data_IF_717906752135
#
_entry.id   IF_717906752135
#
_cell.length_a   1.000
_cell.length_b   1.000
_cell.length_c   1.000
_cell.angle_alpha   90.00
_cell.angle_beta   90.00
_cell.angle_gamma   90.00
#
_symmetry.space_group_name_H-M   'P 1'
#
loop_
_entity.id
_entity.type
_entity.pdbx_description
1 polymer ?
#
# COMPACT_ATOMS: atom_id res chain seq x y z
N UNK A 1 -10.08 -24.69 -0.59
CA UNK A 1 -9.49 -23.66 -1.53
C UNK A 1 -9.96 -22.52 -2.29
N UNK A 2 -9.83 -21.44 -2.19
CA UNK A 2 -10.63 -20.24 -2.98
C UNK A 2 -10.48 -20.30 -4.23
N UNK A 3 -12.06 -20.02 -4.50
CA UNK A 3 -12.12 -20.30 -6.09
C UNK A 3 -11.66 -18.41 -6.41
N UNK A 4 -10.37 -18.78 -7.32
CA UNK A 4 -9.76 -17.82 -8.30
C UNK A 4 -10.69 -17.02 -8.75
N UNK A 5 -11.91 -17.73 -9.59
CA UNK A 5 -12.82 -16.59 -10.20
C UNK A 5 -13.37 -15.55 -8.79
N UNK A 6 -13.87 -15.94 -7.76
CA UNK A 6 -14.34 -15.28 -6.91
C UNK A 6 -13.65 -14.25 -6.47
N UNK A 7 -12.16 -13.90 -6.50
CA UNK A 7 -11.43 -12.86 -6.19
C UNK A 7 -11.06 -12.05 -7.37
N UNK A 8 -11.09 -12.01 -8.64
CA UNK A 8 -11.28 -11.25 -9.46
C UNK A 8 -12.57 -10.40 -9.59
N UNK A 9 -13.68 -11.33 -9.38
CA UNK A 9 -14.80 -10.51 -9.10
C UNK A 9 -14.77 -9.21 -8.40
N UNK A 10 -13.99 -9.61 -7.33
CA UNK A 10 -14.02 -8.30 -5.62
C UNK A 10 -13.40 -6.92 -6.43
N UNK A 11 -12.49 -7.39 -7.27
CA UNK A 11 -11.75 -6.01 -7.83
C UNK A 11 -12.26 -5.51 -8.49
N UNK A 12 -13.14 -5.52 -9.86
CA UNK A 12 -14.19 -5.24 -10.37
C UNK A 12 -14.77 -3.86 -9.63
N UNK A 13 -15.83 -4.72 -8.66
CA UNK A 13 -16.68 -4.29 -7.52
C UNK A 13 -16.11 -2.91 -7.08
N UNK A 14 -14.84 -3.26 -6.37
CA UNK A 14 -14.34 -2.11 -5.55
C UNK A 14 -13.97 -1.13 -6.51
N UNK A 15 -13.35 -1.53 -7.95
CA UNK A 15 -13.04 -0.46 -8.63
C UNK A 15 -14.64 0.66 -9.33
N UNK A 16 -15.72 -0.10 -9.06
CA UNK A 16 -17.18 0.76 -8.95
C UNK A 16 -17.25 1.50 -8.06
N UNK A 17 -17.12 0.96 -6.28
CA UNK A 17 -17.33 1.67 -5.32
C UNK A 17 -15.80 2.83 -5.73
N UNK A 18 -14.99 2.57 -5.75
CA UNK A 18 -14.39 3.62 -6.07
C UNK A 18 -14.12 4.62 -7.23
N UNK A 19 -15.16 4.66 -7.76
CA UNK A 19 -16.24 5.33 -9.19
C UNK A 19 -17.41 6.25 -8.06
N UNK A 20 -17.97 5.79 -7.06
CA UNK A 20 -19.55 6.42 -6.09
C UNK A 20 -18.35 7.68 -5.21
N UNK A 21 -19.12 8.83 -5.84
CA UNK A 21 -18.38 9.59 -4.78
C UNK A 21 -18.96 9.70 -3.45
N UNK A 22 -20.51 9.33 -3.31
CA UNK A 22 -20.72 8.94 -1.78
C UNK A 22 -20.52 7.57 -1.13
N UNK A 23 -19.32 7.28 -1.61
CA UNK A 23 -18.77 6.00 -1.31
C UNK A 23 -17.15 6.34 -0.88
N UNK A 24 -16.59 6.96 -1.75
CA UNK A 24 -15.16 7.65 -1.59
C UNK A 24 -15.16 8.75 -0.04
N UNK A 25 -16.30 9.81 -0.42
CA UNK A 25 -16.89 9.98 0.80
C UNK A 25 -16.70 9.60 2.04
N UNK A 26 -17.03 8.31 2.30
CA UNK A 26 -17.36 7.62 3.86
C UNK A 26 -16.19 6.69 3.79
N UNK A 27 -15.66 6.56 2.86
CA UNK A 27 -13.97 5.69 3.34
C UNK A 27 -13.17 6.29 4.10
N UNK A 28 -12.25 5.71 4.72
CA UNK A 28 -11.19 5.78 5.38
C UNK A 28 -10.04 5.14 5.32
N UNK A 29 -8.76 5.90 5.53
CA UNK A 29 -7.54 5.55 5.26
C UNK A 29 -7.17 3.92 5.78
N UNK A 30 -7.62 4.15 7.30
CA UNK A 30 -7.73 2.12 7.42
C UNK A 30 -8.87 1.43 6.83
N UNK A 31 -9.56 1.69 6.19
CA UNK A 31 -10.27 0.26 5.34
C UNK A 31 -9.67 0.41 3.85
N UNK A 32 -8.68 1.25 3.49
CA UNK A 32 -8.19 1.04 2.44
C UNK A 32 -6.61 0.11 2.96
N UNK A 33 -6.26 0.34 4.16
CA UNK A 33 -5.21 -0.32 4.29
C UNK A 33 -5.35 -1.58 4.40
N UNK A 34 -6.78 -1.83 5.09
CA UNK A 34 -7.09 -3.56 5.14
C UNK A 34 -7.77 -4.22 4.02
N UNK A 35 -8.17 -3.61 2.90
CA UNK A 35 -8.16 -4.00 1.38
C UNK A 35 -7.00 -3.92 0.85
N UNK A 36 -5.73 -3.23 1.04
CA UNK A 36 -4.15 -3.06 0.75
C UNK A 36 -3.75 -4.64 1.25
N UNK A 37 -3.72 -4.73 2.73
CA UNK A 37 -3.28 -6.11 3.24
C UNK A 37 -4.08 -7.54 2.81
N UNK A 38 -5.58 -7.46 2.42
CA UNK A 38 -6.08 -8.43 1.79
C UNK A 38 -5.48 -8.79 0.31
N UNK A 39 -5.06 -7.56 -0.39
CA UNK A 39 -5.00 -7.56 -1.57
C UNK A 39 -3.53 -8.58 -1.41
N UNK A 40 -2.31 -8.39 -0.47
CA UNK A 40 -1.32 -8.36 0.10
C UNK A 40 -1.25 -10.20 0.22
N UNK A 41 -2.22 -10.60 1.10
CA UNK A 41 -2.21 -11.71 1.24
C UNK A 41 -2.45 -12.59 0.37
N UNK A 42 -3.44 -12.25 -0.73
CA UNK A 42 -3.86 -12.57 -1.99
C UNK A 42 -3.15 -13.02 -2.76
N UNK A 43 -2.12 -12.18 -2.92
CA UNK A 43 -1.00 -11.94 -3.80
C UNK A 43 -1.28 -11.24 -5.59
N UNK A 44 -2.53 -10.15 -5.08
CA UNK A 44 -3.24 -10.04 -6.22
C UNK A 44 -2.50 -7.89 -6.81
N UNK A 45 -1.57 -8.72 -7.34
CA UNK A 45 -0.43 -7.43 -7.43
C UNK A 45 -1.34 -6.02 -8.55
N UNK A 46 -2.25 -6.51 -8.69
CA UNK A 46 -3.73 -5.58 -9.30
C UNK A 46 -3.82 -5.14 -8.63
N UNK A 47 -4.49 -5.68 -7.61
CA UNK A 47 -5.31 -4.86 -6.60
C UNK A 47 -4.50 -3.88 -5.35
N UNK A 48 -2.81 -4.49 -5.15
CA UNK A 48 -2.37 -3.98 -4.69
C UNK A 48 -2.36 -2.46 -5.39
N UNK A 49 -2.06 -2.59 -7.00
CA UNK A 49 -1.92 -1.51 -7.38
C UNK A 49 -3.22 -0.49 -7.23
N UNK A 50 -4.00 -0.77 -7.70
CA UNK A 50 -5.27 -0.27 -7.58
C UNK A 50 -5.57 0.70 -6.07
N UNK A 51 -5.56 -0.44 -5.05
CA UNK A 51 -5.67 0.13 -3.81
C UNK A 51 -4.48 1.57 -2.99
N UNK A 52 -3.33 1.11 -3.74
CA UNK A 52 -2.01 2.05 -3.36
C UNK A 52 -2.19 3.17 -4.05
N UNK A 53 -2.51 3.15 -5.17
CA UNK A 53 -3.05 4.68 -6.21
C UNK A 53 -4.24 5.05 -5.52
N UNK A 54 -5.48 4.21 -4.96
CA UNK A 54 -6.60 5.16 -4.65
C UNK A 54 -5.82 5.70 -3.15
N UNK A 55 -5.35 4.98 -2.45
CA UNK A 55 -4.90 5.78 -1.22
C UNK A 55 -3.94 6.89 -1.07
N UNK A 56 -3.20 7.03 -2.63
CA UNK A 56 -2.25 8.03 -3.13
C UNK A 56 -3.33 9.38 -3.07
N UNK A 57 -4.47 8.97 -3.93
CA UNK A 57 -4.96 10.10 -4.35
C UNK A 57 -6.02 10.63 -3.39
N UNK A 58 -6.05 10.57 -2.40
CA UNK A 58 -7.03 10.99 -1.21
C UNK A 58 -6.02 12.05 -1.07
N UNK A 59 -5.96 13.37 -0.74
CA UNK A 59 -5.34 14.19 -0.49
C UNK A 59 -5.70 15.10 0.96
N UNK A 60 -6.83 14.10 1.71
CA UNK A 60 -7.05 14.84 3.13
C UNK A 60 -6.04 14.77 3.77
N UNK A 61 -5.66 15.30 4.74
CA UNK A 61 -4.48 15.10 5.86
C UNK A 61 -4.57 13.61 6.80
N UNK A 62 -6.30 13.64 6.79
CA UNK A 62 -6.34 11.80 7.35
C UNK A 62 -5.70 11.02 6.59
N UNK A 63 -5.61 10.96 5.20
CA UNK A 63 -4.97 9.99 4.77
C UNK A 63 -3.54 10.04 4.61
N UNK A 64 -2.44 11.03 5.23
CA UNK A 64 -1.27 11.25 5.75
C UNK A 64 -1.18 9.55 6.08
N UNK A 65 0.24 8.97 5.73
CA UNK A 65 0.57 7.53 6.27
C UNK A 65 0.62 7.54 7.69
N UNK A 66 1.52 8.65 8.05
CA UNK A 66 1.80 8.62 9.71
C UNK A 66 0.45 8.78 10.18
N UNK A 67 -1.04 8.80 9.95
CA UNK A 67 -2.23 8.94 10.55
C UNK A 67 -2.88 7.20 10.41
N UNK A 68 -2.20 6.70 9.55
CA UNK A 68 -2.25 4.50 10.10
C UNK A 68 -2.92 4.37 11.04
N UNK A 69 -3.64 3.88 11.79
CA UNK A 69 -3.49 3.64 13.07
C UNK A 69 -3.42 2.23 13.67
N UNK A 70 -2.72 2.05 14.52
CA UNK A 70 -1.96 0.90 14.61
C UNK A 70 -3.46 -0.33 14.62
N UNK A 71 -2.85 -1.54 13.95
CA UNK A 71 -3.96 -2.73 14.00
C UNK A 71 -4.04 -3.32 15.33
N UNK A 72 -3.15 -3.36 15.91
CA UNK A 72 -3.00 -4.14 17.30
C UNK A 72 -2.79 -5.48 17.41
N UNK A 73 -2.00 -6.19 15.89
CA UNK A 73 -2.37 -7.15 15.38
C UNK A 73 -1.95 -8.62 17.08
N UNK A 74 -2.84 -9.32 16.93
CA UNK A 74 -2.29 -10.98 17.78
C UNK A 74 -1.52 -11.38 17.19
N UNK A 75 -1.31 -11.81 15.67
CA UNK A 75 -0.67 -12.89 15.27
C UNK A 75 0.40 -12.05 14.65
N UNK A 76 1.77 -12.10 15.29
CA UNK A 76 3.10 -11.54 14.73
C UNK A 76 3.53 -11.58 13.20
N UNK A 77 3.03 -12.51 12.55
CA UNK A 77 2.77 -12.44 11.06
C UNK A 77 2.17 -11.49 10.22
N UNK A 78 0.67 -11.34 10.76
CA UNK A 78 -0.33 -10.51 10.15
C UNK A 78 0.66 -8.62 10.63
N UNK A 79 1.01 -8.85 12.15
CA UNK A 79 1.40 -7.43 12.67
C UNK A 79 2.77 -7.18 11.54
N UNK A 80 3.55 -7.98 11.34
CA UNK A 80 5.06 -7.58 10.99
C UNK A 80 4.14 -7.49 9.13
N UNK A 81 3.69 -7.99 8.19
CA UNK A 81 2.92 -7.81 7.29
C UNK A 81 2.40 -6.63 7.26
N UNK A 82 1.41 -6.59 8.10
CA UNK A 82 1.14 -4.63 8.27
C UNK A 82 1.89 -3.59 8.17
N UNK A 83 2.89 -4.05 9.23
CA UNK A 83 3.94 -2.64 9.42
C UNK A 83 4.56 -2.64 8.36
N UNK A 84 5.02 -3.53 7.91
CA UNK A 84 6.16 -3.51 6.29
C UNK A 84 4.97 -2.67 5.35
N UNK A 85 3.61 -3.10 5.03
CA UNK A 85 2.53 -2.63 3.84
C UNK A 85 2.80 -1.04 3.83
N UNK A 86 2.70 -0.80 5.59
CA UNK A 86 2.81 0.82 5.92
C UNK A 86 4.37 1.82 5.31
N UNK A 87 5.14 0.74 6.13
CA UNK A 87 6.45 1.22 5.45
C UNK A 87 6.72 1.80 4.07
N UNK A 88 6.06 0.04 3.37
CA UNK A 88 6.11 0.55 1.48
C UNK A 88 5.57 1.81 1.02
N UNK A 89 4.49 1.69 1.87
CA UNK A 89 3.37 3.12 1.23
C UNK A 89 3.88 4.18 1.49
N UNK A 90 4.78 4.72 2.02
CA UNK A 90 5.83 5.60 2.28
C UNK A 90 6.81 5.92 1.57
N UNK A 91 7.68 4.77 1.46
CA UNK A 91 8.64 4.79 0.51
C UNK A 91 8.19 4.88 -1.32
N UNK A 92 6.88 3.90 -1.94
CA UNK A 92 6.29 4.02 -2.78
C UNK A 92 5.44 5.74 -3.02
N UNK A 93 5.06 6.51 -2.22
CA UNK A 93 4.83 7.62 -1.69
C UNK A 93 5.58 9.01 -1.89
N UNK A 94 6.69 8.87 -1.22
CA UNK A 94 8.68 9.46 -1.39
C UNK A 94 9.19 9.58 -2.51
N UNK A 95 8.94 8.18 -3.42
CA UNK A 95 9.33 8.01 -4.81
C UNK A 95 8.69 8.72 -6.01
N UNK A 96 7.23 9.03 -5.66
CA UNK A 96 6.24 9.29 -6.56
C UNK A 96 6.68 11.11 -6.07
N UNK A 97 6.42 11.41 -4.41
CA UNK A 97 7.10 12.83 -4.60
C UNK A 97 8.18 13.32 -5.09
N UNK A 98 9.19 12.61 -5.28
CA UNK A 98 10.31 12.73 -6.12
C UNK A 98 10.49 12.67 -7.51
N UNK A 99 9.63 12.36 -8.19
CA UNK A 99 9.00 12.23 -9.55
C UNK A 99 8.78 13.54 -9.84
N UNK A 100 7.69 14.06 -8.89
CA UNK A 100 7.57 15.15 -9.19
C UNK A 100 5.91 15.41 -8.66
N UNK A 101 5.33 14.31 -8.71
CA UNK A 101 4.02 13.72 -8.75
C UNK A 101 2.89 13.84 -7.09
N UNK A 102 1.95 14.64 -7.55
CA UNK A 102 1.10 15.08 -6.12
C UNK A 102 -0.58 14.57 -5.84
N UNK A 103 -0.59 14.35 -4.89
CA UNK A 103 -1.80 13.21 -4.61
C UNK A 103 -2.88 14.42 -5.33
N UNK A 104 -3.45 15.48 -5.65
CA UNK A 104 -4.13 16.34 -6.07
C UNK A 104 -4.31 16.71 -7.58
N UNK A 105 -2.70 16.37 -8.42
CA UNK A 105 -2.77 15.85 -9.47
C UNK A 105 -4.06 15.21 -10.24
N UNK A 106 -3.77 16.14 -11.67
CA UNK A 106 -4.76 15.28 -12.53
C UNK A 106 -4.17 14.45 -12.90
N UNK A 107 -4.81 13.06 -13.04
CA UNK A 107 -4.41 11.68 -14.18
C UNK A 107 -3.53 11.98 -14.97
N UNK A 108 -3.25 13.52 -16.19
CA UNK A 108 -2.81 13.65 -16.60
C UNK A 108 -1.16 14.32 -16.43
N UNK A 109 -0.32 13.45 -16.84
CA UNK A 109 0.78 13.73 -15.98
C UNK A 109 1.76 14.95 -16.73
N UNK A 110 1.37 16.70 -15.62
CA UNK A 110 2.32 17.63 -16.11
C UNK A 110 3.83 17.03 -15.13
N UNK A 111 4.79 16.38 -16.02
CA UNK A 111 5.95 16.18 -15.85
C UNK A 111 6.54 17.46 -15.67
N UNK A 112 7.05 18.14 -13.86
CA UNK A 112 7.29 19.01 -13.69
C UNK A 112 8.83 18.61 -13.99
N UNK A 113 9.20 20.06 -15.20
CA UNK A 113 11.10 20.10 -15.30
C UNK A 113 11.78 20.17 -13.61
N UNK A 114 11.56 20.46 -12.73
CA UNK A 114 11.93 20.59 -11.37
C UNK A 114 10.61 20.27 -10.71
N UNK A 115 10.71 19.08 -9.65
CA UNK A 115 10.14 18.42 -8.40
C UNK A 115 9.79 19.73 -7.54
N UNK A 116 8.16 19.97 -7.94
CA UNK A 116 7.68 21.03 -6.28
C UNK A 116 8.47 20.65 -5.08
N UNK A 117 8.30 21.63 -4.23
CA UNK A 117 9.10 21.12 -2.86
C UNK A 117 7.54 20.24 -2.48
N UNK A 118 8.20 19.03 -1.56
CA UNK A 118 7.36 18.90 -0.88
C UNK A 118 7.70 18.22 0.51
N UNK A 119 6.45 17.95 1.11
CA UNK A 119 6.64 17.07 2.74
C UNK A 119 6.69 15.73 2.78
N UNK A 120 7.87 15.12 3.28
CA UNK A 120 8.66 13.91 3.08
C UNK A 120 7.05 12.94 3.84
N UNK A 121 6.30 11.81 3.14
CA UNK A 121 5.68 10.85 4.73
C UNK A 121 6.40 10.70 4.97
N UNK A 122 5.79 10.07 6.32
CA UNK A 122 6.54 9.38 7.51
C UNK A 122 5.74 7.82 7.82
N UNK A 123 6.86 7.44 8.41
CA UNK A 123 5.94 6.17 9.26
C UNK A 123 4.94 6.43 10.01
N UNK A 124 4.13 5.65 10.36
CA UNK A 124 3.29 5.36 11.65
C UNK A 124 4.34 5.40 12.57
N UNK A 125 4.06 5.96 13.63
CA UNK A 125 5.36 5.81 14.82
C UNK A 125 5.13 3.73 15.94
N UNK A 126 4.00 3.28 15.24
CA UNK A 126 3.82 2.00 16.09
C UNK A 126 4.51 0.91 14.59
N UNK A 127 5.08 1.19 13.52
CA UNK A 127 5.40 0.21 12.89
C UNK A 127 6.83 0.04 13.17
N UNK A 128 7.63 1.04 13.41
CA UNK A 128 8.72 0.98 14.68
C UNK A 128 9.16 0.23 15.58
N UNK A 129 8.15 -0.51 16.27
CA UNK A 129 8.13 -1.63 17.02
C UNK A 129 7.94 -2.94 16.94
N UNK A 130 7.46 -3.16 15.73
CA UNK A 130 7.03 -4.36 14.98
C UNK A 130 8.73 -4.99 15.01
N UNK A 131 8.96 -6.04 15.40
CA UNK A 131 10.22 -6.66 15.17
C UNK A 131 9.75 -7.44 13.60
N UNK A 132 11.45 -7.98 13.41
CA UNK A 132 11.16 -8.79 11.84
C UNK A 132 10.79 -10.52 12.49
N UNK A 133 10.57 -11.17 11.92
CA UNK A 133 10.05 -12.61 11.83
C UNK A 133 11.28 -13.73 12.51
N UNK A 134 11.05 -13.94 12.86
CA UNK A 134 11.65 -15.70 13.33
C UNK A 134 12.18 -16.33 11.97
N UNK A 135 11.05 -16.70 11.02
CA UNK A 135 11.12 -17.47 10.20
C UNK A 135 10.80 -16.61 8.87
N UNK A 136 11.35 -17.11 7.71
CA UNK A 136 11.17 -16.66 6.24
C UNK A 136 9.55 -16.97 6.19
N UNK A 137 9.06 -15.85 6.06
CA UNK A 137 7.69 -15.20 5.25
C UNK A 137 7.69 -15.61 3.66
N UNK A 138 6.95 -16.29 3.10
CA UNK A 138 6.90 -16.25 1.71
C UNK A 138 5.70 -16.25 1.02
N UNK A 139 5.55 -14.90 0.53
CA UNK A 139 3.71 -14.97 -0.10
C UNK A 139 4.11 -14.84 -1.74
N UNK A 140 4.09 -15.70 -1.96
CA UNK A 140 3.89 -16.02 -4.22
C UNK A 140 5.03 -16.18 -4.25
N UNK A 141 5.57 -17.38 -4.72
CA UNK A 141 7.68 -17.59 -4.81
C UNK A 141 7.37 -17.45 -6.01
N UNK A 142 6.43 -16.47 -6.91
CA UNK A 142 7.06 -16.47 -8.82
C UNK A 142 8.43 -16.21 -8.67
N UNK A 143 8.90 -15.01 -8.29
CA UNK A 143 9.50 -14.40 -8.87
C UNK A 143 11.36 -14.49 -7.43
N UNK A 144 12.64 -15.20 -8.43
CA UNK A 144 13.64 -15.28 -7.37
C UNK A 144 14.34 -14.28 -6.80
N UNK A 145 13.47 -12.86 -7.55
CA UNK A 145 14.89 -12.06 -7.04
C UNK A 145 13.96 -10.72 -6.38
N UNK A 146 14.32 -10.94 -5.09
CA UNK A 146 13.76 -9.63 -3.81
C UNK A 146 15.13 -8.73 -3.69
N UNK A 147 14.34 -7.52 -4.01
CA UNK A 147 14.85 -6.34 -4.20
C UNK A 147 14.89 -6.03 -2.25
N UNK A 148 15.65 -5.15 -2.01
CA UNK A 148 16.11 -4.48 -0.57
C UNK A 148 14.23 -4.05 -0.24
N UNK A 149 13.29 -4.13 0.65
CA UNK A 149 12.19 -3.57 0.82
C UNK A 149 11.93 -3.35 2.57
N UNK A 150 10.68 -2.92 2.78
CA UNK A 150 10.15 -3.16 4.33
C UNK A 150 9.81 -4.53 4.79
N UNK A 151 9.44 -5.21 3.35
CA UNK A 151 9.35 -6.86 3.93
C UNK A 151 10.55 -7.51 4.16
N UNK A 152 11.56 -7.51 3.36
CA UNK A 152 12.90 -8.14 3.89
C UNK A 152 13.40 -7.73 4.95
N UNK A 153 13.47 -6.61 5.53
CA UNK A 153 13.61 -5.73 6.85
C UNK A 153 13.10 -6.74 7.58
N UNK A 154 11.96 -7.51 7.74
CA UNK A 154 11.29 -8.42 8.19
C UNK A 154 11.13 -9.63 8.79
N UNK A 155 11.93 -10.26 7.82
CA UNK A 155 12.12 -11.54 6.81
C UNK A 155 10.55 -12.22 6.21
N UNK A 156 9.90 -11.13 5.30
CA UNK A 156 8.86 -11.03 4.62
C UNK A 156 9.30 -11.10 3.65
N UNK A 157 8.95 -12.24 2.06
CA UNK A 157 9.45 -12.31 0.53
C UNK A 157 8.20 -12.33 -0.29
N UNK A 158 8.37 -10.93 -1.03
CA UNK A 158 6.91 -10.70 -2.15
C UNK A 158 7.90 -10.15 -3.00
N UNK A 159 7.25 -9.92 -4.36
CA UNK A 159 7.59 -9.32 -5.90
C UNK A 159 6.94 -7.99 -4.73
N UNK A 160 8.15 -6.76 -4.90
CA UNK A 160 6.84 -5.35 -4.60
C UNK A 160 6.86 -4.03 -5.56
N UNK A 161 6.90 -4.53 -6.74
CA UNK A 161 6.79 -3.87 -8.05
C UNK A 161 5.45 -3.31 -8.43
N UNK A 162 4.23 -3.98 -7.75
CA UNK A 162 3.35 -3.42 -7.84
C UNK A 162 2.70 -2.11 -6.84
N UNK A 163 3.66 -1.75 -5.98
CA UNK A 163 3.48 -0.46 -5.04
C UNK A 163 3.67 0.85 -5.84
N UNK A 164 5.09 0.57 -7.07
CA UNK A 164 5.73 1.32 -7.31
C UNK A 164 5.32 1.96 -8.96
N UNK A 165 3.84 1.01 -8.99
CA UNK A 165 3.41 1.48 -10.21
C UNK A 165 2.70 2.65 -10.35
N UNK A 166 2.83 3.79 -11.46
CA UNK A 166 2.50 5.18 -11.83
C UNK A 166 1.70 5.72 -12.78
#
# INVERSE_FOLDING_TARGET
MADPERVSCQVRDLMYLHSMPLWRARDTPQRAFYRLYKAFCAADGHMITYETEYFWRHPSPSWATANIPDPECEDPEQYAVMASLAEVLVESFLWRLELGLRRSDSPIMNHYKKPPPYVPEICPSWTAKVPPLKTKLVIHPEEDVYFDSPFHRRNIYMATGWFYTV
#
